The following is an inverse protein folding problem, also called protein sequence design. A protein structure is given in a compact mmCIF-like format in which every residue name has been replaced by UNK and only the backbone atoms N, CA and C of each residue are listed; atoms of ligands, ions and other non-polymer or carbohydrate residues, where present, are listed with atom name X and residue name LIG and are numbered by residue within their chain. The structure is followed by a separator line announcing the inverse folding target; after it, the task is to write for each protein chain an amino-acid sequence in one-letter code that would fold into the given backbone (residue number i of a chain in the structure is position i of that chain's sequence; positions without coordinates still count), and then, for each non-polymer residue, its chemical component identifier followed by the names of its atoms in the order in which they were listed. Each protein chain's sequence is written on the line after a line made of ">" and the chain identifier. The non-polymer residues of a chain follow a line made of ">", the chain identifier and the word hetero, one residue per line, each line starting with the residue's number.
data_IF_590643350019
#
_entry.id   IF_590643350019
#
_cell.length_a   1.000
_cell.length_b   1.000
_cell.length_c   1.000
_cell.angle_alpha   90.00
_cell.angle_beta   90.00
_cell.angle_gamma   90.00
#
_symmetry.space_group_name_H-M   'P 1'
#
loop_
_entity.id
_entity.type
_entity.pdbx_description
1 polymer ?
#
# COMPACT_ATOMS: atom_id res chain seq x y z
N UNK A 1 12.79 3.37 -32.47
CA UNK A 1 13.76 2.40 -31.51
C UNK A 1 13.47 2.98 -30.70
N UNK A 2 13.25 2.23 -29.37
CA UNK A 2 12.79 2.20 -27.69
C UNK A 2 14.57 2.59 -27.36
N UNK A 3 14.01 3.71 -26.16
CA UNK A 3 14.87 4.55 -25.71
C UNK A 3 14.07 4.19 -23.92
N UNK A 4 14.83 4.01 -23.05
CA UNK A 4 14.66 4.23 -21.49
C UNK A 4 15.53 5.24 -20.66
N UNK A 5 14.64 6.27 -20.28
CA UNK A 5 15.32 7.22 -19.23
C UNK A 5 14.83 7.24 -17.76
N UNK A 6 15.87 7.47 -16.88
CA UNK A 6 15.76 7.34 -15.56
C UNK A 6 15.81 8.80 -15.33
N UNK A 7 14.35 9.29 -15.03
CA UNK A 7 13.82 10.38 -14.03
C UNK A 7 13.91 10.08 -12.80
N UNK A 8 14.37 10.93 -12.24
CA UNK A 8 14.16 11.48 -10.75
C UNK A 8 13.15 11.84 -9.96
N UNK A 9 11.55 12.87 -11.11
CA UNK A 9 10.61 12.84 -11.07
C UNK A 9 9.40 12.37 -11.95
N UNK A 10 7.98 12.04 -11.89
CA UNK A 10 7.36 11.61 -12.67
C UNK A 10 7.03 12.46 -13.61
N UNK A 11 6.89 12.21 -15.00
CA UNK A 11 6.69 12.70 -15.98
C UNK A 11 5.36 13.67 -16.07
N UNK A 12 5.25 13.83 -16.59
CA UNK A 12 3.74 14.83 -16.79
C UNK A 12 2.49 13.82 -17.11
N UNK A 13 1.60 13.50 -16.21
CA UNK A 13 0.13 13.00 -16.94
C UNK A 13 0.21 11.21 -16.31
N UNK A 14 1.25 11.01 -15.69
CA UNK A 14 1.74 9.87 -15.43
C UNK A 14 0.57 9.52 -13.94
N UNK A 15 -0.22 8.59 -14.40
CA UNK A 15 -0.72 8.26 -13.19
C UNK A 15 -2.24 9.21 -13.25
N UNK A 16 -2.78 10.09 -14.32
CA UNK A 16 -3.29 10.87 -14.26
C UNK A 16 -4.73 10.73 -13.90
N UNK A 17 -5.75 10.91 -12.79
CA UNK A 17 -6.87 10.75 -12.39
C UNK A 17 -7.20 9.39 -11.15
N UNK A 18 -5.43 8.43 -11.07
CA UNK A 18 -6.02 7.84 -9.41
C UNK A 18 -5.37 8.74 -8.75
N UNK A 19 -6.42 7.97 -7.44
CA UNK A 19 -5.67 8.33 -6.39
C UNK A 19 -4.13 8.70 -5.90
N UNK A 20 -3.66 7.07 -5.88
CA UNK A 20 -2.04 7.14 -6.05
C UNK A 20 -1.35 7.48 -6.84
N UNK A 21 -1.78 8.79 -7.27
CA UNK A 21 -1.27 9.43 -9.24
C UNK A 21 0.50 10.10 -9.26
N UNK A 22 0.35 10.85 -9.52
CA UNK A 22 1.85 11.57 -10.15
C UNK A 22 2.56 12.30 -8.30
N UNK A 23 0.82 13.44 -7.88
CA UNK A 23 1.21 13.92 -6.97
C UNK A 23 1.35 13.20 -5.61
N UNK A 24 0.97 11.83 -5.35
CA UNK A 24 0.71 11.21 -4.64
C UNK A 24 2.41 10.37 -4.66
N UNK A 25 3.21 10.06 -5.64
CA UNK A 25 4.65 9.75 -5.77
C UNK A 25 5.37 10.70 -5.13
N UNK A 26 5.12 11.85 -5.77
CA UNK A 26 5.81 12.74 -5.28
C UNK A 26 6.32 13.45 -3.88
N UNK A 27 4.67 13.66 -3.42
CA UNK A 27 4.07 13.44 -1.56
C UNK A 27 5.24 12.59 -0.79
N UNK A 28 5.70 11.41 -1.21
CA UNK A 28 5.85 10.42 -0.92
C UNK A 28 7.47 10.11 -1.23
N UNK A 29 7.88 10.60 -1.79
CA UNK A 29 9.36 11.08 -2.44
C UNK A 29 9.89 12.07 -1.09
N UNK A 30 9.14 13.18 -1.36
CA UNK A 30 9.35 14.20 -0.71
C UNK A 30 9.23 13.86 0.94
N UNK A 31 8.77 13.22 1.35
CA UNK A 31 8.84 12.89 2.90
C UNK A 31 9.72 11.73 3.17
N UNK A 32 10.95 11.62 2.79
CA UNK A 32 12.42 11.29 3.19
C UNK A 32 12.14 9.74 4.14
N UNK A 33 11.69 8.66 3.23
CA UNK A 33 11.56 7.75 4.46
C UNK A 33 13.14 7.24 3.97
N UNK A 34 13.54 7.17 4.76
CA UNK A 34 14.96 6.05 5.80
C UNK A 34 15.11 4.79 4.69
N UNK A 35 16.19 5.03 3.80
CA UNK A 35 16.56 3.58 2.96
C UNK A 35 15.85 3.85 1.95
N UNK A 36 15.12 4.44 1.44
CA UNK A 36 14.36 3.56 -0.01
C UNK A 36 14.88 5.53 -0.95
N UNK A 37 15.33 5.02 -2.02
CA UNK A 37 15.54 6.25 -3.33
C UNK A 37 14.85 5.68 -4.25
N UNK A 38 14.00 6.45 -4.87
CA UNK A 38 12.66 6.54 -5.42
C UNK A 38 13.64 7.18 -7.23
N UNK A 39 12.72 6.54 -8.29
CA UNK A 39 13.03 7.16 -9.45
C UNK A 39 11.74 6.71 -10.35
N UNK A 40 11.84 7.15 -11.73
CA UNK A 40 10.51 6.58 -12.46
C UNK A 40 11.66 5.88 -14.23
N UNK A 41 11.63 4.94 -14.52
CA UNK A 41 11.63 4.52 -16.44
C UNK A 41 10.83 4.91 -17.00
N UNK A 42 10.63 5.89 -17.83
CA UNK A 42 9.93 6.35 -18.74
C UNK A 42 10.54 5.61 -20.04
N UNK A 43 9.73 5.41 -20.38
CA UNK A 43 10.21 4.34 -22.05
C UNK A 43 9.87 5.34 -23.21
N UNK A 44 10.43 5.48 -24.34
CA UNK A 44 10.05 6.09 -25.46
C UNK A 44 10.02 5.62 -26.54
N UNK A 45 9.30 5.46 -27.79
CA UNK A 45 9.71 4.75 -28.90
C UNK A 45 9.12 6.03 -30.04
N UNK A 46 10.17 5.98 -30.76
CA UNK A 46 10.32 6.94 -32.01
C UNK A 46 9.71 8.94 -31.17
N UNK A 47 10.11 9.14 -30.06
CA UNK A 47 10.23 9.89 -29.60
C UNK A 47 8.65 10.50 -28.41
N UNK A 48 7.79 9.89 -28.58
CA UNK A 48 6.57 9.45 -27.56
C UNK A 48 7.25 8.56 -26.60
N UNK A 49 6.38 9.30 -25.37
CA UNK A 49 6.54 8.59 -23.89
C UNK A 49 5.56 7.47 -24.40
N UNK A 50 6.04 6.16 -23.84
CA UNK A 50 5.18 5.09 -24.33
C UNK A 50 4.59 4.27 -23.01
N UNK A 51 5.20 4.28 -21.79
CA UNK A 51 5.51 4.02 -20.48
C UNK A 51 6.17 4.55 -19.35
N UNK A 52 5.94 4.68 -18.52
CA UNK A 52 6.13 4.66 -17.26
C UNK A 52 6.34 4.03 -16.06
N UNK A 53 7.24 3.50 -15.16
CA UNK A 53 7.51 2.88 -14.44
C UNK A 53 8.20 3.21 -13.11
N UNK A 54 7.82 3.36 -11.75
CA UNK A 54 8.08 3.86 -10.96
C UNK A 54 8.51 3.15 -10.26
N UNK A 55 9.68 3.21 -9.62
CA UNK A 55 10.70 1.98 -9.27
C UNK A 55 11.57 2.80 -7.24
N UNK A 56 11.54 1.87 -6.56
CA UNK A 56 12.47 2.12 -5.71
C UNK A 56 13.35 1.42 -5.32
N UNK A 57 14.72 1.73 -4.81
CA UNK A 57 15.91 0.96 -4.31
C UNK A 57 16.19 1.38 -2.89
N UNK A 58 16.77 0.29 -2.24
CA UNK A 58 16.94 -0.28 -0.96
C UNK A 58 17.77 -0.98 -0.35
N UNK A 59 18.28 -0.88 1.03
CA UNK A 59 19.37 -1.92 0.94
C UNK A 59 18.28 -3.12 2.00
N UNK A 60 18.03 -4.08 0.96
CA UNK A 60 16.87 -5.27 1.68
C UNK A 60 17.95 -6.35 2.07
N UNK A 61 17.91 -6.61 3.62
CA UNK A 61 17.83 -7.94 4.23
C UNK A 61 17.24 -9.32 4.13
N UNK A 62 18.12 -10.23 3.76
CA UNK A 62 17.52 -11.66 3.46
C UNK A 62 16.04 -12.16 4.75
N UNK A 63 16.71 -11.60 5.74
CA UNK A 63 16.07 -12.00 7.33
C UNK A 63 14.67 -11.77 7.15
N UNK A 64 14.41 -10.38 6.57
CA UNK A 64 12.84 -9.38 6.56
C UNK A 64 11.79 -10.61 5.83
N UNK A 65 12.57 -11.51 4.86
CA UNK A 65 10.75 -12.40 4.29
C UNK A 65 11.08 -13.75 5.16
N UNK A 66 11.81 -14.13 6.54
CA UNK A 66 12.61 -15.16 6.66
C UNK A 66 11.19 -15.36 7.98
N UNK A 67 10.24 -16.44 8.96
CA UNK A 67 9.16 -16.43 9.92
C UNK A 67 10.54 -16.35 11.04
N UNK A 68 10.28 -16.22 12.15
CA UNK A 68 10.92 -16.09 13.48
C UNK A 68 11.98 -17.28 13.68
N UNK A 69 13.41 -17.31 13.76
CA UNK A 69 14.01 -18.20 13.99
C UNK A 69 15.66 -18.38 14.08
N UNK A 70 16.14 -19.38 13.94
CA UNK A 70 18.00 -19.53 13.99
C UNK A 70 18.02 -18.91 12.50
N UNK A 71 17.60 -19.25 11.29
CA UNK A 71 17.52 -19.13 9.81
C UNK A 71 17.56 -17.27 9.90
N UNK A 72 16.81 -16.77 10.68
CA UNK A 72 16.70 -15.32 10.65
C UNK A 72 17.56 -14.73 10.73
N UNK A 73 18.31 -14.99 12.29
CA UNK A 73 19.89 -14.52 12.92
C UNK A 73 20.79 -14.79 11.82
N UNK A 74 20.69 -15.63 11.15
CA UNK A 74 21.79 -16.15 10.76
C UNK A 74 22.29 -14.94 8.69
N UNK A 75 20.98 -15.11 8.58
CA UNK A 75 20.95 -14.25 7.29
C UNK A 75 20.60 -13.24 7.83
N UNK A 76 20.63 -12.41 8.75
CA UNK A 76 20.97 -10.88 9.12
C UNK A 76 21.71 -10.29 8.45
N UNK A 77 22.81 -10.72 8.62
CA UNK A 77 24.16 -10.45 7.62
C UNK A 77 23.66 -9.97 6.06
N UNK A 78 23.05 -11.15 5.67
CA UNK A 78 22.95 -10.68 3.95
C UNK A 78 22.17 -9.93 3.64
N UNK A 79 23.00 -8.92 3.23
CA UNK A 79 22.29 -7.31 2.04
C UNK A 79 22.41 -7.50 0.88
N UNK A 80 21.28 -7.09 0.42
CA UNK A 80 21.03 -7.42 -1.35
C UNK A 80 20.65 -5.66 -1.63
N UNK A 81 21.36 -5.11 -2.44
CA UNK A 81 20.47 -4.03 -3.00
C UNK A 81 19.37 -4.19 -4.27
N UNK A 82 17.87 -4.40 -3.09
CA UNK A 82 16.83 -4.57 -4.10
C UNK A 82 16.73 -2.92 -4.92
N UNK A 83 15.94 -3.45 -6.51
CA UNK A 83 15.56 -2.75 -6.85
C UNK A 83 14.19 -2.85 -7.38
N UNK A 84 13.21 -2.29 -7.21
CA UNK A 84 11.86 -2.55 -7.40
C UNK A 84 10.90 -1.99 -7.80
N UNK A 85 10.25 -2.31 -8.77
CA UNK A 85 9.24 -1.51 -9.80
C UNK A 85 8.03 -1.49 -8.98
N UNK A 86 7.49 -0.69 -8.39
CA UNK A 86 6.22 0.42 -7.90
C UNK A 86 6.50 0.61 -6.98
N UNK A 87 5.39 1.12 -5.71
CA UNK A 87 5.68 1.89 -4.38
C UNK A 87 5.89 1.15 -3.33
N UNK A 88 6.78 1.85 -2.22
CA UNK A 88 7.12 0.84 -1.07
C UNK A 88 6.12 0.74 -0.53
N UNK A 89 5.14 1.61 -0.29
CA UNK A 89 3.88 1.81 0.72
C UNK A 89 2.73 1.59 0.01
N UNK A 90 2.51 1.30 -1.38
CA UNK A 90 1.24 0.75 -2.00
C UNK A 90 1.05 -0.77 -1.95
N UNK A 91 -0.26 -1.05 -2.04
CA UNK A 91 -0.54 -2.32 -1.69
C UNK A 91 -0.45 -2.87 -3.47
N UNK A 92 -0.94 -2.24 -4.31
CA UNK A 92 -0.87 -2.39 -5.76
C UNK A 92 0.07 -1.40 -6.80
N UNK A 93 0.91 -2.72 -7.01
CA UNK A 93 2.39 -1.59 -8.44
C UNK A 93 1.81 -1.52 -9.44
N UNK A 94 1.79 -0.09 -10.40
CA UNK A 94 1.32 0.54 -11.15
C UNK A 94 2.48 0.52 -12.22
N UNK A 95 2.24 0.56 -13.57
CA UNK A 95 2.65 0.87 -15.20
C UNK A 95 1.91 1.76 -15.61
N UNK A 96 2.43 2.82 -15.83
CA UNK A 96 1.53 3.49 -16.83
C UNK A 96 2.20 3.40 -18.09
N UNK A 97 0.93 2.75 -19.08
CA UNK A 97 1.28 2.52 -20.77
C UNK A 97 1.20 1.38 -20.86
N UNK A 98 1.93 1.02 -22.17
CA UNK A 98 2.62 -0.53 -21.90
C UNK A 98 3.04 -1.23 -21.57
N UNK A 99 2.81 -2.00 -20.89
CA UNK A 99 3.78 -3.28 -20.48
C UNK A 99 4.58 -4.63 -21.04
N UNK A 100 4.62 -4.65 -22.78
CA UNK A 100 4.74 -5.79 -23.24
C UNK A 100 6.04 -5.69 -23.07
N UNK A 101 6.38 -7.40 -23.28
CA UNK A 101 7.90 -8.20 -22.57
C UNK A 101 9.04 -7.40 -23.22
N UNK A 102 9.15 -6.61 -24.59
CA UNK A 102 10.08 -5.83 -25.55
C UNK A 102 10.26 -4.38 -24.25
N UNK A 103 9.70 -3.68 -23.60
CA UNK A 103 9.37 -2.74 -22.86
C UNK A 103 10.11 -3.18 -21.88
N UNK A 104 9.56 -4.04 -21.16
CA UNK A 104 9.65 -5.05 -19.37
C UNK A 104 11.41 -4.98 -19.53
N UNK A 105 11.56 -5.84 -20.35
CA UNK A 105 13.13 -6.26 -20.90
C UNK A 105 13.96 -5.39 -21.09
N UNK A 106 13.59 -4.20 -21.63
CA UNK A 106 14.55 -2.76 -21.35
C UNK A 106 14.57 -2.07 -20.57
N UNK A 107 13.45 -1.77 -19.49
CA UNK A 107 12.90 -1.72 -18.53
C UNK A 107 13.89 -2.54 -17.24
N UNK A 108 14.13 -4.06 -17.68
CA UNK A 108 14.87 -4.50 -16.64
C UNK A 108 16.23 -4.32 -16.25
N UNK A 109 16.80 -4.26 -17.86
CA UNK A 109 18.54 -3.65 -17.88
C UNK A 109 18.54 -3.05 -17.49
N UNK A 110 18.05 -1.48 -17.19
CA UNK A 110 18.18 -0.49 -16.46
C UNK A 110 18.47 -0.58 -15.06
N UNK A 111 16.79 -1.62 -14.65
CA UNK A 111 16.99 -1.61 -13.42
C UNK A 111 17.69 -2.76 -12.56
N UNK A 112 18.61 -3.43 -13.49
CA UNK A 112 19.35 -4.31 -13.32
C UNK A 112 21.27 -3.42 -12.47
N UNK A 113 20.92 -2.30 -13.30
CA UNK A 113 22.12 -1.46 -12.43
C UNK A 113 21.91 -0.58 -11.20
N UNK A 114 20.87 -0.90 -11.18
CA UNK A 114 20.13 -0.29 -9.79
C UNK A 114 20.40 -1.08 -8.40
N UNK A 115 20.59 -2.27 -8.71
CA UNK A 115 20.62 -3.40 -7.52
C UNK A 115 20.41 -4.93 -8.13
N UNK A 116 20.72 -5.26 -7.08
CA UNK A 116 21.05 -7.12 -7.81
C UNK A 116 19.99 -7.97 -7.34
N UNK A 117 19.19 -7.60 -6.47
CA UNK A 117 17.53 -7.96 -6.57
C UNK A 117 16.57 -7.19 -6.89
N UNK A 118 16.19 -7.60 -8.26
CA UNK A 118 15.37 -6.91 -8.81
C UNK A 118 13.60 -7.43 -8.36
N UNK A 119 12.74 -6.75 -8.24
CA UNK A 119 11.40 -6.73 -8.14
C UNK A 119 10.30 -5.65 -8.67
N UNK A 120 9.28 -6.74 -8.82
CA UNK A 120 7.86 -5.96 -9.23
C UNK A 120 7.44 -6.17 -8.01
N UNK A 121 6.33 -5.23 -7.25
CA UNK A 121 5.38 -5.50 -6.39
C UNK A 121 3.77 -5.42 -6.37
N UNK A 122 3.68 -6.11 -6.35
CA UNK A 122 1.69 -6.08 -5.74
C UNK A 122 1.00 -5.75 -7.20
N UNK A 123 1.45 -6.23 -8.14
CA UNK A 123 0.51 -6.43 -9.54
C UNK A 123 -0.28 -7.25 -9.51
N UNK A 124 -1.81 -6.53 -9.93
CA UNK A 124 -2.88 -6.95 -9.91
C UNK A 124 -3.50 -7.45 -11.29
N UNK A 125 -2.30 -7.72 -12.26
CA UNK A 125 -2.10 -8.17 -13.27
C UNK A 125 -1.08 -8.96 -13.73
N UNK A 126 -1.19 -10.20 -14.72
CA UNK A 126 0.21 -11.21 -15.06
C UNK A 126 1.16 -10.08 -15.99
N UNK A 127 2.70 -10.46 -15.85
CA UNK A 127 3.17 -9.14 -16.36
C UNK A 127 3.90 -10.32 -17.50
N UNK A 128 4.46 -9.93 -18.18
CA UNK A 128 5.10 -10.63 -19.50
C UNK A 128 7.08 -10.90 -18.82
N UNK A 129 6.88 -11.52 -18.25
CA UNK A 129 8.51 -11.66 -17.05
C UNK A 129 9.09 -13.13 -16.53
N UNK A 130 9.28 -13.60 -17.71
CA UNK A 130 9.89 -14.68 -18.26
C UNK A 130 11.08 -15.41 -17.78
N UNK A 131 11.61 -14.56 -16.93
CA UNK A 131 12.71 -14.72 -16.48
C UNK A 131 12.80 -14.72 -14.53
N UNK A 132 11.70 -13.96 -14.44
CA UNK A 132 11.34 -13.62 -12.69
C UNK A 132 10.50 -15.02 -12.50
N UNK A 133 10.83 -15.15 -10.64
CA UNK A 133 10.37 -16.03 -9.85
C UNK A 133 8.97 -15.30 -10.05
N UNK A 134 7.65 -15.83 -10.33
CA UNK A 134 6.40 -15.01 -9.53
C UNK A 134 6.08 -15.72 -8.07
N UNK A 135 5.58 -15.17 -7.57
CA UNK A 135 4.79 -15.42 -6.41
C UNK A 135 3.36 -14.70 -5.79
N UNK A 136 2.68 -15.34 -5.41
CA UNK A 136 1.39 -14.81 -4.77
C UNK A 136 1.57 -13.59 -3.91
N UNK A 137 1.04 -12.52 -4.25
CA UNK A 137 1.25 -10.86 -3.58
C UNK A 137 -0.16 -11.15 -2.20
N UNK A 138 0.40 -9.96 -1.21
CA UNK A 138 -1.14 -9.76 -0.25
C UNK A 138 -2.18 -9.64 -1.38
N UNK A 139 -3.72 -10.27 -1.44
CA UNK A 139 -4.48 -9.51 -1.78
C UNK A 139 -5.36 -8.22 -1.66
N UNK A 140 -5.66 -7.34 -2.31
CA UNK A 140 -6.40 -6.16 -2.05
C UNK A 140 -7.82 -6.24 -1.82
N UNK A 141 -8.19 -6.04 -0.54
CA UNK A 141 -9.43 -5.90 -0.16
C UNK A 141 -9.96 -4.84 -1.08
N UNK A 142 -11.41 -4.57 -1.52
CA UNK A 142 -11.82 -3.66 -2.40
C UNK A 142 -13.04 -3.95 -1.96
N UNK A 143 -14.17 -2.56 -2.02
CA UNK A 143 -15.30 -2.78 -1.71
C UNK A 143 -16.05 -1.73 -2.77
N UNK A 144 -17.12 -2.53 -3.18
CA UNK A 144 -17.91 -1.69 -4.19
C UNK A 144 -18.94 -1.00 -3.45
N UNK A 145 -19.16 0.48 -3.65
CA UNK A 145 -19.92 1.35 -2.62
C UNK A 145 -21.09 2.03 -3.78
N UNK A 146 -22.20 2.13 -3.05
CA UNK A 146 -23.14 2.53 -3.41
C UNK A 146 -23.82 3.09 -2.30
N UNK A 147 -25.84 4.12 -2.25
CA UNK A 147 -26.66 4.33 -1.71
C UNK A 147 -27.05 2.89 -1.02
N UNK A 148 -26.90 1.89 -1.97
CA UNK A 148 -27.81 0.94 -1.12
C UNK A 148 -27.09 -0.12 -0.98
N UNK A 149 -25.45 0.32 -0.45
CA UNK A 149 -24.54 -0.69 -0.18
C UNK A 149 -25.02 -1.99 1.57
N UNK A 150 -25.46 -0.47 2.65
CA UNK A 150 -26.31 -1.27 3.28
C UNK A 150 -26.82 -2.08 3.12
N UNK A 151 -28.07 -1.70 2.43
CA UNK A 151 -29.69 -2.44 2.07
C UNK A 151 -29.17 -3.83 1.36
N UNK A 152 -28.11 -3.66 0.49
CA UNK A 152 -28.14 -5.35 0.17
C UNK A 152 -27.27 -6.22 0.92
N UNK A 153 -27.00 -6.03 1.97
CA UNK A 153 -26.28 -6.92 2.90
C UNK A 153 -27.38 -7.70 3.99
N UNK A 154 -26.76 -9.09 3.75
CA UNK A 154 -27.81 -9.83 4.44
C UNK A 154 -27.96 -9.52 5.68
N UNK A 155 -29.12 -9.58 6.37
CA UNK A 155 -29.36 -9.37 7.78
C UNK A 155 -28.77 -9.17 8.80
N UNK A 156 -27.98 -10.46 9.18
CA UNK A 156 -27.15 -10.74 10.23
C UNK A 156 -25.79 -9.82 9.92
N UNK A 157 -25.39 -9.74 8.89
CA UNK A 157 -24.34 -8.70 8.79
C UNK A 157 -24.73 -7.50 9.29
N UNK A 158 -25.34 -6.70 8.88
CA UNK A 158 -26.22 -5.58 8.96
C UNK A 158 -26.26 -5.40 10.44
N UNK A 159 -26.98 -6.57 11.36
CA UNK A 159 -26.99 -6.23 12.85
C UNK A 159 -25.86 -6.83 13.61
N UNK A 160 -24.74 -7.59 12.62
CA UNK A 160 -23.46 -7.22 13.18
C UNK A 160 -23.04 -5.93 12.80
N UNK A 161 -22.75 -4.89 12.17
CA UNK A 161 -22.48 -3.90 12.08
C UNK A 161 -22.97 -2.58 13.10
N UNK A 162 -24.71 -2.70 12.83
CA UNK A 162 -25.32 -1.87 13.89
C UNK A 162 -25.17 -2.48 15.54
N UNK A 163 -24.70 -3.74 15.56
CA UNK A 163 -23.85 -3.77 17.36
C UNK A 163 -23.25 -3.32 17.71
N UNK A 164 -21.82 -3.23 16.40
CA UNK A 164 -20.56 -3.04 16.72
C UNK A 164 -20.12 -1.52 16.48
N UNK A 165 -21.36 -0.49 15.84
CA UNK A 165 -20.89 0.23 15.57
C UNK A 165 -21.75 1.21 16.54
N UNK A 166 -22.69 0.51 17.77
CA UNK A 166 -22.86 0.88 19.17
C UNK A 166 -22.52 1.09 20.18
N UNK A 167 -20.94 0.13 19.70
CA UNK A 167 -20.11 0.41 21.11
C UNK A 167 -18.93 1.16 20.89
N UNK A 168 -19.10 2.33 19.27
CA UNK A 168 -18.83 3.18 18.96
C UNK A 168 -19.12 4.57 19.96
N UNK A 169 -20.34 4.67 20.41
CA UNK A 169 -21.43 5.64 20.77
C UNK A 169 -20.11 6.80 21.93
N UNK A 170 -20.10 6.56 22.19
CA UNK A 170 -19.02 7.25 23.29
C UNK A 170 -17.88 8.23 22.42
N UNK A 171 -17.49 7.48 21.00
CA UNK A 171 -16.50 8.45 20.61
C UNK A 171 -17.60 9.28 19.23
N UNK A 172 -16.38 11.01 19.52
CA UNK A 172 -17.01 11.61 18.94
C UNK A 172 -15.87 11.76 17.84
N UNK A 173 -16.22 11.80 16.54
CA UNK A 173 -15.64 11.82 14.94
C UNK A 173 -15.77 13.31 14.41
N UNK A 174 -14.62 13.45 13.70
CA UNK A 174 -14.40 14.96 13.09
C UNK A 174 -13.79 14.53 11.48
N UNK A 175 -14.50 15.34 10.59
CA UNK A 175 -13.53 15.36 9.20
C UNK A 175 -13.15 16.16 8.57
N UNK A 176 -11.63 15.97 8.39
CA UNK A 176 -10.86 17.20 7.76
C UNK A 176 -10.07 17.08 6.48
N UNK A 177 -10.41 18.04 5.46
CA UNK A 177 -9.52 18.03 4.85
C UNK A 177 -8.32 18.41 4.88
N UNK A 178 -7.75 17.54 4.75
CA UNK A 178 -5.92 18.22 5.19
C UNK A 178 -6.25 18.03 6.91
N UNK A 179 -5.24 17.73 7.21
CA UNK A 179 -4.75 17.61 8.75
C UNK A 179 -4.64 18.72 9.33
N UNK A 180 -4.73 19.66 10.54
CA UNK A 180 -4.58 20.72 11.51
C UNK A 180 -2.78 20.62 11.60
N UNK A 181 -1.87 21.09 11.02
CA UNK A 181 -0.59 20.92 11.59
C UNK A 181 -0.02 21.07 12.88
N UNK A 182 -1.11 21.39 13.78
CA UNK A 182 -0.58 21.11 15.43
C UNK A 182 -1.31 19.48 15.38
N UNK A 183 -1.68 18.65 15.36
CA UNK A 183 -2.21 17.46 15.21
C UNK A 183 -1.29 16.51 14.58
N UNK A 184 -0.46 16.70 13.97
CA UNK A 184 0.77 15.86 12.82
C UNK A 184 1.21 15.51 13.79
N UNK A 185 2.13 15.77 15.56
CA UNK A 185 2.67 14.86 16.04
C UNK A 185 2.00 13.68 16.59
N UNK A 186 0.56 13.85 17.10
CA UNK A 186 -0.58 13.07 17.73
C UNK A 186 -0.96 12.15 16.88
N UNK A 187 -1.07 12.40 15.35
CA UNK A 187 -1.48 11.32 14.32
C UNK A 187 -0.36 10.45 13.97
N UNK A 188 1.11 10.83 13.70
CA UNK A 188 2.10 10.43 13.99
C UNK A 188 2.42 8.85 15.11
N UNK A 189 1.89 9.41 16.16
CA UNK A 189 2.52 8.31 17.36
C UNK A 189 1.13 7.82 17.08
N UNK A 190 0.16 8.19 17.00
CA UNK A 190 -1.36 6.81 17.03
C UNK A 190 -0.53 6.02 15.20
N UNK A 191 -0.03 6.42 14.64
CA UNK A 191 0.57 5.84 13.38
C UNK A 191 1.47 4.82 13.90
N UNK A 192 2.56 5.11 14.81
CA UNK A 192 3.64 4.38 15.10
C UNK A 192 3.03 3.24 16.08
N UNK A 193 1.85 3.81 16.93
CA UNK A 193 1.25 2.64 17.88
C UNK A 193 1.05 1.11 16.81
N UNK A 194 0.18 1.86 15.39
CA UNK A 194 0.21 0.61 14.71
C UNK A 194 1.27 -0.51 13.60
N UNK A 195 2.26 0.82 13.23
CA UNK A 195 3.23 0.38 13.11
C UNK A 195 4.23 -0.94 13.85
N UNK A 196 4.22 -0.51 15.25
CA UNK A 196 4.55 -1.31 16.23
C UNK A 196 4.14 -2.44 16.32
N UNK A 197 2.79 -2.35 16.61
CA UNK A 197 2.48 -3.60 16.54
C UNK A 197 2.04 -5.07 15.64
N UNK A 198 2.53 -4.52 14.24
CA UNK A 198 2.67 -5.21 12.96
C UNK A 198 3.42 -6.07 12.69
N UNK A 199 3.56 -7.19 12.61
CA UNK A 199 4.34 -8.62 12.82
C UNK A 199 4.95 -7.74 11.39
N UNK A 200 5.09 -7.66 10.16
CA UNK A 200 5.87 -7.31 9.09
C UNK A 200 5.90 -6.06 8.85
N UNK A 201 7.32 -5.34 9.13
CA UNK A 201 7.34 -3.64 9.14
C UNK A 201 8.28 -3.53 7.50
N UNK A 202 7.98 -3.30 6.50
CA UNK A 202 8.64 -3.10 5.52
C UNK A 202 8.95 -1.64 5.43
N UNK A 203 7.94 -0.61 5.78
CA UNK A 203 9.07 0.79 5.20
C UNK A 203 8.31 1.80 6.72
N UNK A 204 8.97 2.34 7.27
CA UNK A 204 8.58 3.07 8.58
C UNK A 204 8.44 4.83 7.88
N UNK A 205 6.95 5.21 7.86
CA UNK A 205 6.57 6.35 7.68
C UNK A 205 7.45 7.38 8.24
N UNK A 206 7.47 8.94 7.79
CA UNK A 206 7.96 9.75 8.74
C UNK A 206 6.73 11.02 9.00
N UNK A 207 7.20 11.87 9.85
CA UNK A 207 5.85 12.68 9.81
C UNK A 207 6.16 13.76 8.87
N UNK A 208 7.07 13.73 8.25
CA UNK A 208 6.75 14.74 7.09
C UNK A 208 5.67 13.83 5.65
N UNK A 209 5.55 12.69 5.66
CA UNK A 209 4.95 12.06 4.95
C UNK A 209 3.71 12.32 5.04
N UNK A 210 2.84 12.79 6.61
CA UNK A 210 1.54 13.27 6.43
C UNK A 210 1.87 14.96 6.41
N UNK A 211 2.34 15.49 6.33
CA UNK A 211 2.63 16.99 6.05
C UNK A 211 2.40 17.26 4.49
N UNK A 212 3.53 16.27 3.47
CA UNK A 212 3.92 16.04 2.18
C UNK A 212 2.25 15.61 1.66
N UNK A 213 1.67 14.53 2.27
CA UNK A 213 0.34 13.95 1.79
C UNK A 213 -0.72 14.98 2.24
N UNK A 214 -0.71 15.80 2.78
CA UNK A 214 -2.02 16.68 3.48
C UNK A 214 -2.95 17.00 2.27
N UNK A 215 -2.42 17.47 1.42
CA UNK A 215 -3.43 18.21 0.21
C UNK A 215 -4.38 17.29 -0.74
N UNK A 216 -3.60 16.11 -0.55
CA UNK A 216 -4.36 14.93 -1.18
C UNK A 216 -5.31 14.02 -0.36
N UNK A 217 -5.23 14.54 1.06
CA UNK A 217 -5.78 13.76 2.17
C UNK A 217 -7.16 14.00 2.82
N UNK A 218 -7.83 12.94 3.16
CA UNK A 218 -9.12 13.36 4.11
C UNK A 218 -8.99 12.97 5.33
N UNK A 219 -9.16 13.11 6.35
CA UNK A 219 -8.82 12.93 7.56
C UNK A 219 -10.11 12.49 8.17
N UNK A 220 -10.21 11.05 9.01
CA UNK A 220 -11.59 11.25 10.18
C UNK A 220 -10.49 11.10 11.16
N UNK A 221 -10.89 11.53 11.99
CA UNK A 221 -10.18 11.85 13.54
C UNK A 221 -11.30 11.28 14.35
N UNK A 222 -10.69 10.17 15.33
CA UNK A 222 -11.61 10.33 16.41
C UNK A 222 -11.31 10.32 17.90
N UNK A 223 -12.10 10.76 18.63
CA UNK A 223 -12.04 11.41 20.13
C UNK A 223 -13.12 10.48 20.75
N UNK A 224 -12.68 10.12 21.91
CA UNK A 224 -12.99 9.90 23.32
C UNK A 224 -12.71 11.08 24.25
N UNK A 225 -13.83 11.55 24.77
CA UNK A 225 -13.94 13.15 25.26
C UNK A 225 -13.23 14.23 24.22
N UNK A 226 -12.14 14.95 24.53
CA UNK A 226 -11.52 15.52 24.07
C UNK A 226 -9.70 15.24 23.85
N UNK A 227 -9.77 13.61 23.69
CA UNK A 227 -8.43 13.20 23.26
C UNK A 227 -8.77 12.12 22.04
N UNK A 228 -7.76 12.78 20.93
CA UNK A 228 -7.79 12.13 19.91
C UNK A 228 -7.13 10.97 20.19
N UNK A 229 -7.57 9.62 19.32
CA UNK A 229 -7.58 8.20 19.95
C UNK A 229 -7.40 7.89 18.61
N UNK A 230 -7.59 7.96 17.72
CA UNK A 230 -7.49 6.97 16.32
C UNK A 230 -7.82 8.23 15.18
N UNK A 231 -7.22 7.78 13.90
CA UNK A 231 -7.28 8.20 12.62
C UNK A 231 -7.63 7.35 12.12
N UNK A 232 -8.33 7.96 10.68
CA UNK A 232 -8.19 7.20 9.15
C UNK A 232 -8.01 8.19 7.98
N UNK A 233 -6.84 8.03 7.76
CA UNK A 233 -6.37 8.46 6.05
C UNK A 233 -7.15 8.19 5.03
N UNK A 234 -8.01 8.59 4.59
CA UNK A 234 -8.18 8.61 3.06
C UNK A 234 -7.60 9.52 2.03
N UNK A 235 -7.16 8.72 0.35
CA UNK A 235 -6.83 9.35 -0.82
C UNK A 235 -8.21 9.17 -1.79
N UNK A 236 -8.56 9.62 -2.24
CA UNK A 236 -9.48 10.16 -2.99
C UNK A 236 -9.43 10.43 -4.69
N UNK A 237 -9.60 9.74 -5.43
CA UNK A 237 -9.62 10.34 -6.79
C UNK A 237 -10.27 10.23 -7.92
N UNK A 238 -11.03 10.55 -8.80
CA UNK A 238 -11.90 9.96 -9.48
C UNK A 238 -13.90 9.54 -8.70
N UNK A 239 -13.72 8.26 -9.11
CA UNK A 239 -14.75 7.61 -8.55
C UNK A 239 -13.82 6.36 -7.70
N UNK A 240 -12.76 6.16 -6.79
CA UNK A 240 -12.08 5.73 -6.46
C UNK A 240 -11.51 6.40 -5.01
N UNK A 241 -11.41 5.46 -3.90
CA UNK A 241 -11.22 6.02 -2.39
C UNK A 241 -9.99 5.21 -1.84
N UNK A 242 -9.11 5.19 -1.68
CA UNK A 242 -8.11 4.23 -0.80
C UNK A 242 -8.23 4.69 0.76
N UNK A 243 -8.54 3.68 1.36
CA UNK A 243 -7.82 3.49 3.16
C UNK A 243 -6.99 3.74 3.31
N UNK A 244 -5.84 4.47 3.19
CA UNK A 244 -4.65 4.40 3.11
C UNK A 244 -4.04 4.41 4.21
N UNK A 245 -3.78 4.87 5.73
CA UNK A 245 -3.21 4.42 6.86
C UNK A 245 -4.25 4.89 7.84
N UNK A 246 -4.35 3.93 9.39
CA UNK A 246 -5.33 4.06 10.51
C UNK A 246 -3.83 4.18 10.91
N UNK A 247 -3.83 4.80 12.46
CA UNK A 247 -3.34 4.64 13.38
C UNK A 247 -4.52 4.88 14.81
N UNK A 248 -4.37 3.99 16.06
CA UNK A 248 -5.00 4.28 16.74
C UNK A 248 -4.26 3.97 18.54
N UNK A 249 -5.18 4.51 19.18
CA UNK A 249 -4.18 3.97 20.89
C UNK A 249 -5.05 2.77 21.66
N UNK A 250 -4.60 1.65 21.26
CA UNK A 250 -4.92 0.51 21.71
C UNK A 250 -5.82 -0.02 22.67
N UNK A 251 -5.19 0.76 23.87
CA UNK A 251 -5.53 0.51 25.17
C UNK A 251 -6.71 1.67 25.18
N UNK A 252 -6.89 2.69 24.79
CA UNK A 252 -8.49 3.38 25.16
C UNK A 252 -9.30 2.64 24.21
N UNK A 253 -8.99 1.93 22.63
CA UNK A 253 -9.82 1.96 21.43
C UNK A 253 -10.42 0.70 21.70
N UNK A 254 -9.77 -0.27 22.58
CA UNK A 254 -10.29 -2.00 22.91
C UNK A 254 -11.49 -1.45 22.89
N UNK A 255 -12.33 -1.16 23.98
CA UNK A 255 -13.55 -0.52 24.67
C UNK A 255 -14.60 -0.03 24.19
N UNK A 256 -14.51 0.72 23.12
CA UNK A 256 -14.79 1.37 22.38
C UNK A 256 -14.95 0.92 20.64
N UNK A 257 -15.10 0.27 20.00
CA UNK A 257 -15.21 -0.66 18.79
C UNK A 257 -14.57 0.39 18.04
N UNK A 258 -13.36 1.07 18.13
CA UNK A 258 -13.10 2.00 17.60
C UNK A 258 -12.43 1.38 16.09
N UNK A 259 -11.72 0.57 15.42
CA UNK A 259 -11.13 0.40 14.68
C UNK A 259 -12.34 -0.44 13.33
N UNK A 260 -13.65 -0.69 14.51
CA UNK A 260 -15.13 -0.84 13.03
C UNK A 260 -15.12 0.71 13.15
N UNK A 261 -15.22 1.63 13.69
CA UNK A 261 -16.21 2.72 13.34
C UNK A 261 -15.49 3.16 12.76
N UNK A 262 -14.09 3.54 12.67
CA UNK A 262 -12.94 3.88 11.07
C UNK A 262 -13.36 3.27 9.91
N UNK A 263 -13.71 2.36 9.81
CA UNK A 263 -13.72 1.46 8.36
C UNK A 263 -15.62 2.16 8.01
N UNK A 264 -16.35 1.86 8.95
CA UNK A 264 -17.63 2.26 8.98
C UNK A 264 -17.78 3.61 8.17
N UNK A 265 -17.02 4.63 8.90
CA UNK A 265 -16.74 5.79 9.02
C UNK A 265 -16.41 6.22 7.50
N UNK A 266 -14.71 5.58 7.03
CA UNK A 266 -14.77 5.67 5.70
C UNK A 266 -15.96 5.31 4.51
N UNK A 267 -16.40 4.25 4.75
CA UNK A 267 -17.06 3.83 3.71
C UNK A 267 -18.82 4.76 3.67
N UNK A 268 -19.05 4.90 5.02
CA UNK A 268 -20.06 6.58 4.85
C UNK A 268 -19.79 7.84 4.52
N UNK A 269 -18.72 8.14 4.19
CA UNK A 269 -18.02 8.80 3.70
C UNK A 269 -17.87 8.52 2.38
N UNK A 270 -17.28 7.71 1.68
CA UNK A 270 -17.21 7.48 0.66
C UNK A 270 -18.71 7.15 0.02
N UNK A 271 -19.33 6.58 -0.04
CA UNK A 271 -21.00 6.41 -0.21
C UNK A 271 -21.49 8.11 -0.43
N UNK A 272 -21.14 9.02 0.67
CA UNK A 272 -21.64 10.12 0.74
C UNK A 272 -20.86 11.42 -0.39
N UNK A 273 -19.80 11.21 -0.80
CA UNK A 273 -19.45 12.00 -1.70
C UNK A 273 -19.11 11.02 -2.86
N UNK A 274 -20.31 9.83 -3.62
CA UNK A 274 -20.29 9.57 -4.42
C UNK A 274 -18.88 8.81 -4.89
N UNK A 275 -18.11 8.28 -4.55
CA UNK A 275 -16.92 7.27 -4.52
C UNK A 275 -17.75 5.36 -4.83
N UNK A 276 -17.22 5.18 -6.00
CA UNK A 276 -17.97 4.05 -6.37
C UNK A 276 -17.33 2.63 -5.56
N UNK A 277 -15.96 3.18 -5.84
CA UNK A 277 -15.31 1.68 -4.58
C UNK A 277 -14.42 2.13 -4.02
N UNK A 278 -13.88 1.58 -2.86
CA UNK A 278 -12.87 2.14 -1.97
C UNK A 278 -11.76 0.41 -1.30
N UNK A 279 -10.45 0.86 -1.87
CA UNK A 279 -9.54 0.12 -1.05
C UNK A 279 -8.99 0.15 0.23
N UNK A 280 -9.24 -0.81 1.17
CA UNK A 280 -9.38 -1.13 2.19
C UNK A 280 -8.02 -1.31 3.01
N UNK A 281 -6.97 -1.65 2.52
CA UNK A 281 -5.55 -1.74 2.79
C UNK A 281 -5.29 -3.37 2.90
N UNK A 282 -4.07 -3.97 2.66
CA UNK A 282 -3.78 -5.55 2.99
C UNK A 282 -3.56 -5.93 3.89
N UNK A 283 -4.67 -5.82 5.26
CA UNK A 283 -4.24 -7.01 6.53
C UNK A 283 -5.55 -7.39 6.96
N UNK A 284 -6.08 -7.95 8.21
CA UNK A 284 -6.99 -7.53 8.48
C UNK A 284 -8.29 -8.51 7.97
N UNK A 285 -7.96 -9.04 6.81
CA UNK A 285 -9.05 -9.91 5.77
C UNK A 285 -10.82 -10.16 6.66
N UNK A 286 -10.35 -11.33 7.48
CA UNK A 286 -11.47 -11.78 8.37
C UNK A 286 -12.73 -10.37 8.71
N UNK A 287 -12.47 -9.40 8.65
CA UNK A 287 -12.97 -8.32 9.31
C UNK A 287 -13.47 -7.68 8.18
N UNK A 288 -12.94 -7.36 7.03
CA UNK A 288 -12.79 -7.04 5.70
C UNK A 288 -14.00 -7.44 4.72
N UNK A 289 -13.85 -8.96 4.49
CA UNK A 289 -14.77 -10.21 4.79
C UNK A 289 -16.17 -9.90 5.10
N UNK A 290 -16.33 -9.39 6.31
CA UNK A 290 -17.78 -8.84 6.73
C UNK A 290 -18.38 -8.00 6.27
N UNK A 291 -16.89 -6.80 5.78
CA UNK A 291 -17.94 -5.75 4.88
C UNK A 291 -18.26 -6.12 4.02
N UNK A 292 -18.01 -7.63 3.27
CA UNK A 292 -18.33 -7.71 1.73
C UNK A 292 -17.00 -7.15 0.60
N UNK A 293 -15.75 -6.96 1.52
CA UNK A 293 -15.11 -6.60 -0.02
C UNK A 293 -14.64 -8.07 -0.54
N UNK A 294 -14.21 -8.04 -1.51
CA UNK A 294 -13.76 -8.59 -2.83
C UNK A 294 -12.03 -8.40 -2.72
N UNK A 295 -11.34 -9.86 -2.98
CA UNK A 295 -10.15 -10.30 -2.34
C UNK A 295 -9.40 -9.95 -3.83
N UNK A 296 -8.92 -8.48 -3.98
CA UNK A 296 -8.06 -8.70 -5.60
C UNK A 296 -6.65 -9.40 -5.12
N UNK A 297 -6.55 -10.70 -6.37
CA UNK A 297 -5.02 -11.54 -6.08
C UNK A 297 -4.31 -10.18 -6.69
N UNK A 298 -3.12 -9.83 -5.89
CA UNK A 298 -1.85 -9.41 -6.29
C UNK A 298 -0.73 -10.51 -6.64
N UNK A 299 0.09 -10.07 -7.71
CA UNK A 299 2.01 -11.23 -7.92
C UNK A 299 2.66 -9.80 -7.36
N UNK A 300 3.70 -10.75 -7.35
CA UNK A 300 4.88 -10.30 -6.80
C UNK A 300 5.54 -10.72 -7.82
N UNK A 301 6.91 -10.65 -7.82
CA UNK A 301 8.23 -10.58 -9.31
C UNK A 301 9.28 -10.16 -8.44
N UNK A 302 10.24 -11.87 -8.79
CA UNK A 302 11.47 -11.51 -7.86
C UNK A 302 12.79 -12.18 -8.99
N UNK A 303 13.69 -11.51 -9.30
CA UNK A 303 15.13 -11.91 -9.81
C UNK A 303 16.33 -11.58 -9.07
N UNK A 304 17.09 -11.92 -9.24
CA UNK A 304 18.44 -11.92 -8.91
C UNK A 304 19.54 -11.69 -10.14
N UNK A 305 20.33 -11.05 -10.18
CA UNK A 305 21.12 -10.92 -11.41
C UNK A 305 21.99 -11.84 -11.67
N UNK A 306 22.42 -12.89 -10.33
CA UNK A 306 23.40 -13.91 -10.30
C UNK A 306 22.18 -15.07 -10.86
N UNK A 307 22.78 -15.79 -11.59
CA UNK A 307 21.75 -17.30 -12.13
C UNK A 307 21.92 -18.08 -11.26
N UNK A 308 22.62 -18.65 -9.89
CA UNK A 308 22.53 -18.98 -9.14
C UNK A 308 21.25 -18.97 -7.34
N UNK A 309 21.62 -17.57 -7.41
CA UNK A 309 21.14 -16.79 -6.84
C UNK A 309 19.39 -16.84 -7.62
N UNK A 310 19.39 -16.37 -8.49
CA UNK A 310 17.81 -16.97 -9.17
C UNK A 310 17.43 -17.98 -8.93
N UNK A 311 18.35 -18.86 -9.25
CA UNK A 311 17.72 -20.74 -9.00
C UNK A 311 17.00 -20.58 -7.69
N UNK A 312 18.00 -20.51 -6.52
CA UNK A 312 17.62 -20.13 -5.40
C UNK A 312 16.52 -19.72 -4.44
N UNK A 313 15.92 -18.63 -5.43
CA UNK A 313 14.81 -17.98 -5.35
C UNK A 313 13.34 -18.75 -5.75
N UNK A 314 13.48 -19.39 -6.82
CA UNK A 314 12.92 -20.31 -7.49
C UNK A 314 12.45 -21.26 -6.50
N UNK A 315 13.47 -22.13 -5.84
CA UNK A 315 13.13 -23.24 -4.79
C UNK A 315 12.24 -22.56 -3.26
N UNK A 316 12.79 -21.20 -2.74
CA UNK A 316 12.37 -20.67 -2.18
C UNK A 316 10.62 -19.76 -2.25
N UNK A 317 10.43 -20.21 -3.68
CA UNK A 317 8.95 -19.64 -4.08
C UNK A 317 7.65 -19.23 -2.48
N UNK A 318 7.43 -20.25 -2.10
CA UNK A 318 6.74 -20.74 -0.69
C UNK A 318 7.21 -19.55 0.18
N UNK A 319 8.55 -19.44 0.16
CA UNK A 319 8.15 -18.21 1.27
C UNK A 319 8.38 -16.50 1.08
N UNK A 320 8.56 -16.54 -0.25
CA UNK A 320 7.95 -15.33 -0.56
C UNK A 320 6.19 -14.92 -0.75
N UNK A 321 5.65 -15.89 -0.48
CA UNK A 321 4.00 -16.16 -0.73
C UNK A 321 3.60 -15.59 0.73
N UNK A 322 2.10 -14.70 0.96
CA UNK A 322 1.70 -15.01 2.15
C UNK A 322 1.36 -16.20 2.91
N UNK A 323 2.06 -15.68 4.56
CA UNK A 323 1.37 -17.52 5.16
C UNK A 323 -0.24 -17.11 5.65
N UNK A 324 -0.82 -18.42 5.63
CA UNK A 324 -2.28 -18.10 6.06
C UNK A 324 -2.20 -17.36 7.52
N UNK A 325 -1.75 -16.84 8.10
CA UNK A 325 -1.76 -16.26 9.63
C UNK A 325 -1.85 -14.67 8.99
N UNK A 326 -1.07 -14.31 7.47
CA UNK A 326 -0.98 -12.93 6.91
C UNK A 326 -2.48 -12.87 6.26
N UNK A 327 -3.18 -13.95 5.63
CA UNK A 327 -4.41 -14.39 5.26
C UNK A 327 -6.00 -14.22 5.91
N UNK A 328 -5.45 -14.03 7.07
CA UNK A 328 -6.41 -14.02 8.08
C UNK A 328 -6.53 -12.12 8.66
#
# INVERSE_FOLDING_TARGET
>A
MLCIEDLAVPPEGFLHGEPEGAEYYEAVQMAGMDDFHFGYFAAYRAGRLVTVAPYFVMNFRLNTLLPNGWLKQSLSLIRFKLACIGNPIADVGRIHGDASLEILSAINEELAKKGSLLAYKGFGQDLPLPDFVQAIGLPVPVLALGPDYYQSMKSDRRNLLKRKLKKSSALRYEECAGLPENLVPKVYQLYLNTYHKADLKFEKLTPEYFVNTNALSQYLLFYLEDELIGFTQLIGKGNKLVNRYIGLDYDKSRDHGLYFAMFIRAIDFGIREGFTEIELGATSYEFKRILGARQLPTWNYYRHTTPLFNWILGKLRGVLEPSESELR
#
